data_IF_416121262275
#
_entry.id   IF_416121262275
#
_cell.length_a   1.000
_cell.length_b   1.000
_cell.length_c   1.000
_cell.angle_alpha   90.00
_cell.angle_beta   90.00
_cell.angle_gamma   90.00
#
_symmetry.space_group_name_H-M   'P 1'
#
loop_
_entity.id
_entity.type
_entity.pdbx_description
1 polymer ?
#
# COMPACT_ATOMS: atom_id res chain seq x y z
N UNK A 1 1.73 15.06 9.90
CA UNK A 1 2.98 14.95 8.77
C UNK A 1 3.37 13.61 8.59
N UNK A 2 3.31 13.00 7.28
CA UNK A 2 4.44 12.12 7.02
C UNK A 2 5.05 11.93 8.09
N UNK A 3 5.46 10.51 8.87
CA UNK A 3 6.46 10.29 9.44
C UNK A 3 7.53 9.64 8.69
N UNK A 4 8.93 9.68 9.19
CA UNK A 4 9.93 9.20 8.36
C UNK A 4 9.78 7.22 8.92
N UNK A 5 9.56 6.65 8.29
CA UNK A 5 10.01 4.93 8.40
C UNK A 5 10.83 4.63 7.89
N UNK A 6 12.03 3.60 8.96
CA UNK A 6 13.15 3.40 8.76
C UNK A 6 13.06 2.36 7.31
N UNK A 7 11.90 1.65 7.57
CA UNK A 7 11.97 0.35 6.32
C UNK A 7 11.90 0.91 5.45
N UNK A 8 10.95 2.43 5.01
CA UNK A 8 10.56 2.48 3.81
C UNK A 8 11.76 3.69 3.31
N UNK A 9 12.35 4.18 4.26
CA UNK A 9 13.47 5.41 4.06
C UNK A 9 15.18 4.33 4.13
N UNK A 10 16.03 4.79 3.61
CA UNK A 10 17.36 4.07 3.34
C UNK A 10 18.02 4.86 4.43
N UNK A 11 19.19 4.19 4.83
CA UNK A 11 20.40 4.55 5.55
C UNK A 11 20.60 6.41 4.32
N UNK A 12 20.36 7.10 5.29
CA UNK A 12 20.76 8.71 4.08
C UNK A 12 19.60 9.48 3.60
N UNK A 13 18.82 8.86 3.29
CA UNK A 13 17.69 9.38 2.45
C UNK A 13 16.14 8.85 3.64
N UNK A 14 16.08 10.17 4.23
CA UNK A 14 14.65 10.48 5.13
C UNK A 14 13.55 10.90 4.21
N UNK A 15 12.25 10.56 4.54
CA UNK A 15 11.31 11.19 3.74
C UNK A 15 10.95 10.88 2.86
N UNK A 16 11.10 9.73 2.14
CA UNK A 16 10.67 9.40 0.94
C UNK A 16 9.64 9.28 0.52
N UNK A 17 8.07 8.87 1.81
CA UNK A 17 6.97 9.43 1.03
C UNK A 17 6.61 10.40 1.22
N UNK A 18 7.38 11.59 1.29
CA UNK A 18 6.79 13.20 1.48
C UNK A 18 7.54 13.42 0.04
N UNK A 19 8.64 13.05 -0.18
CA UNK A 19 9.55 13.51 -1.36
C UNK A 19 8.95 12.66 -2.85
N UNK A 20 8.35 11.62 -3.12
CA UNK A 20 8.44 10.54 -3.99
C UNK A 20 7.41 10.41 -3.97
N UNK A 21 6.78 9.33 -3.20
CA UNK A 21 5.08 8.83 -3.12
C UNK A 21 4.35 10.13 -3.33
N UNK A 22 4.66 11.05 -2.40
CA UNK A 22 3.26 11.74 -2.36
C UNK A 22 2.87 12.68 -3.69
N UNK A 23 3.58 13.15 -4.25
CA UNK A 23 3.83 13.64 -5.71
C UNK A 23 3.10 12.59 -6.78
N UNK A 24 3.56 11.55 -6.39
CA UNK A 24 2.99 10.87 -7.27
C UNK A 24 1.76 10.26 -6.93
N UNK A 25 1.28 10.39 -5.67
CA UNK A 25 0.22 10.10 -5.37
C UNK A 25 -1.42 11.41 -6.34
N UNK A 26 -0.66 13.05 -5.73
CA UNK A 26 -0.83 13.79 -6.42
C UNK A 26 -1.06 13.99 -8.10
N UNK A 27 -0.47 13.31 -8.18
CA UNK A 27 -0.63 13.29 -9.81
C UNK A 27 -1.14 12.21 -10.82
N UNK A 28 -1.94 11.42 -9.57
CA UNK A 28 -2.47 10.13 -10.33
C UNK A 28 -3.83 9.80 -10.23
N UNK A 29 -5.17 9.81 -10.72
CA UNK A 29 -6.06 9.91 -9.63
C UNK A 29 -6.51 8.48 -9.54
N UNK A 30 -6.16 7.10 -9.41
CA UNK A 30 -6.57 5.98 -9.05
C UNK A 30 -5.54 6.25 -7.34
N UNK A 31 -4.48 6.16 -7.50
CA UNK A 31 -3.50 6.71 -6.25
C UNK A 31 -4.46 7.84 -5.02
N UNK A 32 -4.34 8.55 -5.67
CA UNK A 32 -5.64 9.51 -5.21
C UNK A 32 -6.65 9.39 -4.41
N UNK A 33 -7.25 8.50 -4.97
CA UNK A 33 -8.45 8.36 -4.42
C UNK A 33 -8.63 7.48 -3.53
N UNK A 34 -7.44 6.19 -3.52
CA UNK A 34 -7.21 5.67 -2.41
C UNK A 34 -6.93 6.13 -1.12
N UNK A 35 -5.72 6.85 -1.54
CA UNK A 35 -4.86 7.57 -0.32
C UNK A 35 -6.12 8.51 0.22
N UNK A 36 -7.25 9.15 -0.16
CA UNK A 36 -8.15 9.90 0.09
C UNK A 36 -9.22 9.15 0.94
N UNK A 37 -9.28 7.96 0.69
CA UNK A 37 -10.01 7.16 1.29
C UNK A 37 -9.77 6.65 2.29
N UNK A 38 -9.08 6.63 2.42
CA UNK A 38 -7.70 5.84 3.55
C UNK A 38 -7.55 7.02 4.54
N UNK A 39 -7.42 8.02 4.31
CA UNK A 39 -7.72 9.29 5.29
C UNK A 39 -8.78 9.50 5.62
N UNK A 40 -10.16 9.26 4.92
CA UNK A 40 -11.35 9.39 5.82
C UNK A 40 -11.44 8.14 6.51
N UNK A 41 -11.32 7.78 6.17
CA UNK A 41 -11.58 6.03 7.32
C UNK A 41 -10.97 6.18 8.55
N UNK A 42 -9.38 6.69 8.27
CA UNK A 42 -8.52 6.93 10.09
C UNK A 42 -9.28 7.98 10.55
N UNK A 43 -9.49 9.10 9.67
CA UNK A 43 -10.53 10.27 10.50
C UNK A 43 -11.47 9.60 11.13
N UNK A 44 -12.46 8.59 10.66
CA UNK A 44 -13.52 8.18 10.70
C UNK A 44 -13.29 7.50 12.64
N UNK A 45 -12.38 6.81 12.19
CA UNK A 45 -11.98 6.01 13.33
C UNK A 45 -11.41 6.96 14.76
N UNK A 46 -10.26 8.00 14.89
CA UNK A 46 -10.04 8.64 15.47
C UNK A 46 -11.18 9.83 16.21
N UNK A 47 -11.82 9.79 15.57
CA UNK A 47 -13.28 11.34 16.18
C UNK A 47 -14.12 10.79 16.79
N UNK A 48 -14.60 9.62 16.66
CA UNK A 48 -15.56 8.85 17.30
C UNK A 48 -16.63 9.36 17.14
N UNK A 49 -17.33 10.63 16.70
CA UNK A 49 -18.35 10.89 16.33
C UNK A 49 -19.13 11.08 15.33
N UNK A 50 -19.14 10.42 14.55
CA UNK A 50 -19.76 9.92 13.22
C UNK A 50 -19.75 8.82 12.92
N UNK A 51 -19.69 7.72 13.49
CA UNK A 51 -19.95 5.84 13.11
C UNK A 51 -20.99 5.68 12.57
N UNK A 52 -22.03 6.44 12.10
CA UNK A 52 -22.97 6.18 10.86
C UNK A 52 -23.29 7.02 10.36
N UNK A 53 -23.09 8.21 9.82
CA UNK A 53 -23.35 9.21 8.66
C UNK A 53 -22.07 9.12 7.82
N UNK A 54 -20.97 8.71 8.36
CA UNK A 54 -19.94 8.88 7.06
C UNK A 54 -19.74 7.34 6.52
N UNK A 55 -20.39 6.62 6.99
CA UNK A 55 -20.18 5.17 6.27
C UNK A 55 -20.99 4.84 4.89
N UNK A 56 -21.32 5.83 4.40
CA UNK A 56 -22.20 5.60 3.12
C UNK A 56 -21.07 6.25 2.11
N UNK A 57 -20.79 7.64 2.63
CA UNK A 57 -19.50 8.23 1.84
C UNK A 57 -18.20 7.20 1.66
N UNK A 58 -17.55 6.74 2.88
CA UNK A 58 -16.89 6.10 2.84
C UNK A 58 -16.85 4.73 2.08
N UNK A 59 -17.97 3.79 1.58
CA UNK A 59 -18.63 3.24 0.95
C UNK A 59 -18.40 4.04 -1.15
N UNK A 60 -19.22 4.81 -0.79
CA UNK A 60 -18.93 5.99 -2.18
C UNK A 60 -17.49 5.73 -2.95
N UNK A 61 -16.73 6.45 -1.68
CA UNK A 61 -15.15 6.57 -2.01
C UNK A 61 -14.59 5.52 -2.46
N UNK A 62 -14.74 4.36 -1.92
CA UNK A 62 -13.98 3.07 -2.21
C UNK A 62 -14.32 2.36 -3.66
N UNK A 63 -15.72 2.74 -3.95
CA UNK A 63 -16.65 2.75 -5.26
C UNK A 63 -15.91 3.09 -6.20
N UNK A 64 -15.45 4.91 -6.00
CA UNK A 64 -15.10 5.73 -6.98
C UNK A 64 -13.19 5.31 -6.80
N UNK A 65 -12.22 4.77 -5.81
CA UNK A 65 -11.22 4.84 -5.80
C UNK A 65 -11.26 2.84 -6.71
N UNK A 66 -11.73 2.40 -6.34
CA UNK A 66 -11.68 0.96 -7.46
C UNK A 66 -12.12 1.28 -9.17
N UNK A 67 -13.03 2.17 -9.57
CA UNK A 67 -13.29 2.75 -10.61
C UNK A 67 -12.32 3.67 -11.49
N UNK A 68 -11.54 4.26 -10.68
CA UNK A 68 -10.76 5.17 -10.84
C UNK A 68 -9.33 3.71 -11.41
N UNK A 69 -9.05 2.78 -10.62
CA UNK A 69 -8.44 1.70 -10.74
C UNK A 69 -8.69 0.68 -12.49
N UNK A 70 -9.64 0.83 -12.63
CA UNK A 70 -10.32 0.59 -13.84
C UNK A 70 -9.99 0.59 -14.97
N UNK A 71 -9.99 2.46 -14.63
CA UNK A 71 -10.17 3.12 -15.61
C UNK A 71 -8.81 3.52 -16.04
N UNK A 72 -7.66 3.04 -15.08
CA UNK A 72 -6.36 3.31 -15.72
C UNK A 72 -6.12 1.86 -16.08
N UNK A 73 -6.71 0.45 -15.98
CA UNK A 73 -6.38 -0.17 -16.92
C UNK A 73 -6.85 -0.20 -18.07
N UNK A 74 -7.53 0.76 -18.26
CA UNK A 74 -8.25 0.84 -20.13
C UNK A 74 -6.74 1.42 -20.95
N UNK A 75 -5.92 2.07 -19.82
CA UNK A 75 -4.73 2.98 -20.65
C UNK A 75 -3.94 1.70 -21.13
N UNK A 76 -3.02 1.20 -21.90
CA UNK A 76 -2.07 0.31 -22.60
C UNK A 76 -1.17 0.94 -21.88
N UNK A 77 -0.57 2.25 -21.86
CA UNK A 77 0.82 2.83 -21.27
C UNK A 77 0.73 2.58 -19.42
N UNK A 78 -0.61 3.12 -19.05
CA UNK A 78 -0.48 3.22 -17.61
C UNK A 78 -0.94 2.46 -17.14
N UNK A 79 -1.56 0.81 -17.69
CA UNK A 79 -2.21 0.31 -16.73
C UNK A 79 -1.43 -0.85 -15.70
N UNK A 80 0.04 -0.54 -16.01
CA UNK A 80 1.32 -1.53 -15.17
C UNK A 80 2.45 -0.08 -14.48
N UNK A 81 2.09 1.04 -14.32
CA UNK A 81 2.26 2.17 -14.16
C UNK A 81 3.43 1.91 -12.73
N UNK A 82 3.82 2.72 -12.29
CA UNK A 82 4.56 2.73 -10.23
C UNK A 82 3.01 3.01 -10.03
N UNK A 83 2.41 4.36 -10.06
CA UNK A 83 1.39 4.38 -10.00
C UNK A 83 0.03 4.06 -9.58
N UNK A 84 -0.38 2.88 -10.66
CA UNK A 84 -1.47 2.09 -10.37
C UNK A 84 -1.45 0.94 -9.56
N UNK A 85 0.13 0.22 -9.75
CA UNK A 85 0.78 -1.05 -8.93
C UNK A 85 0.53 -0.27 -7.25
N UNK A 86 0.96 0.71 -7.00
CA UNK A 86 0.90 1.64 -5.82
C UNK A 86 -0.60 1.33 -5.45
N UNK A 87 -1.38 2.26 -6.48
CA UNK A 87 -2.84 2.03 -6.03
C UNK A 87 -3.08 0.76 -5.61
N UNK A 88 -3.49 -0.05 -6.23
CA UNK A 88 -3.33 -1.71 -6.37
C UNK A 88 -2.66 -2.09 -4.72
N UNK A 89 -1.54 -1.82 -4.59
CA UNK A 89 -0.93 -2.32 -3.29
C UNK A 89 -1.79 -1.43 -2.14
N UNK A 90 -2.33 -0.38 -2.08
CA UNK A 90 -2.49 0.69 -1.39
C UNK A 90 -3.87 0.49 -1.12
N UNK A 91 -5.23 -0.54 -2.30
CA UNK A 91 -6.51 -0.33 -2.25
C UNK A 91 -6.26 -2.19 -1.51
N UNK A 92 -5.43 -2.73 -1.54
CA UNK A 92 -5.21 -4.01 -0.74
C UNK A 92 -4.91 -3.66 0.77
N UNK A 93 -3.77 -2.80 0.99
CA UNK A 93 -4.09 -2.49 2.31
C UNK A 93 -5.47 -1.69 2.91
N UNK A 94 -6.00 -1.47 2.74
CA UNK A 94 -7.42 -0.39 2.67
C UNK A 94 -8.19 -1.58 3.18
N UNK A 95 -8.14 -2.78 2.03
CA UNK A 95 -9.15 -3.76 2.32
C UNK A 95 -8.86 -4.43 3.71
N UNK A 96 -7.45 -4.77 3.67
CA UNK A 96 -7.37 -5.56 5.11
C UNK A 96 -6.87 -5.42 6.33
N UNK A 97 -7.13 -3.72 6.41
CA UNK A 97 -8.17 -2.81 7.51
C UNK A 97 -9.83 -2.67 7.86
N UNK A 98 -10.12 -2.24 7.03
CA UNK A 98 -11.51 -1.63 6.72
C UNK A 98 -12.20 -2.69 5.78
N UNK A 99 -11.75 -3.83 5.05
CA UNK A 99 -12.40 -4.28 4.36
C UNK A 99 -12.87 -5.66 4.44
N UNK A 100 -12.87 -6.78 3.91
CA UNK A 100 -12.70 -8.32 4.05
C UNK A 100 -11.63 -9.09 3.57
N UNK A 101 -11.56 -9.83 4.46
CA UNK A 101 -10.45 -10.68 3.74
C UNK A 101 -10.29 -11.45 2.26
N UNK A 102 -11.50 -11.02 1.88
CA UNK A 102 -11.34 -11.58 0.15
C UNK A 102 -11.45 -11.14 -0.43
N UNK A 103 -12.05 -9.41 -0.43
CA UNK A 103 -11.39 -8.34 -1.47
C UNK A 103 -10.24 -8.02 -1.21
N UNK A 104 -9.37 -8.26 -0.31
CA UNK A 104 -7.58 -8.47 0.34
C UNK A 104 -6.85 -9.25 -0.69
N UNK A 105 -7.69 -10.63 -0.92
CA UNK A 105 -6.83 -11.38 -1.41
C UNK A 105 -7.15 -11.15 -2.88
N UNK A 106 -8.50 -10.66 -3.45
CA UNK A 106 -8.19 -10.03 -4.66
C UNK A 106 -7.59 -9.34 -5.14
N UNK A 107 -7.44 -8.21 -4.32
CA UNK A 107 -6.50 -7.04 -4.37
C UNK A 107 -5.12 -7.60 -4.74
N UNK A 108 -4.81 -8.76 -3.28
CA UNK A 108 -2.90 -9.10 -3.39
C UNK A 108 -2.67 -9.92 -4.60
N UNK A 109 -3.64 -10.51 -5.36
CA UNK A 109 -3.47 -12.16 -6.24
C UNK A 109 -3.04 -10.87 -7.42
N UNK A 110 -4.30 -9.39 -8.05
CA UNK A 110 -3.89 -8.77 -8.67
C UNK A 110 -2.08 -8.08 -8.81
N UNK A 111 -1.59 -8.06 -7.82
CA UNK A 111 -0.74 -6.90 -7.33
C UNK A 111 0.25 -8.22 -7.52
N UNK A 112 0.28 -8.85 -7.43
CA UNK A 112 1.19 -10.26 -7.69
C UNK A 112 1.12 -10.27 -9.11
N UNK A 113 0.52 -10.76 -9.79
CA UNK A 113 0.26 -10.36 -11.16
C UNK A 113 0.70 -9.35 -11.97
N UNK A 114 0.72 -8.27 -11.28
CA UNK A 114 0.96 -6.72 -11.77
C UNK A 114 2.39 -6.60 -12.16
N UNK A 115 3.01 -7.41 -10.78
CA UNK A 115 4.60 -7.07 -10.51
C UNK A 115 5.63 -8.27 -10.95
N UNK A 116 5.05 -9.15 -11.11
CA UNK A 116 4.86 -10.54 -12.23
C UNK A 116 5.28 -10.00 -13.91
N UNK A 117 4.61 -9.38 -14.57
CA UNK A 117 4.35 -8.60 -15.48
C UNK A 117 5.31 -7.74 -15.92
N UNK A 118 5.65 -7.07 -15.03
CA UNK A 118 6.78 -5.65 -14.98
C UNK A 118 8.17 -6.15 -14.86
N UNK A 119 8.34 -7.64 -14.48
CA UNK A 119 9.68 -8.18 -14.34
C UNK A 119 9.97 -8.28 -12.83
N UNK A 120 9.01 -8.18 -12.18
CA UNK A 120 9.64 -8.60 -10.44
C UNK A 120 9.76 -7.60 -9.89
N UNK A 121 9.09 -7.25 -8.39
CA UNK A 121 9.82 -6.07 -7.59
C UNK A 121 10.96 -5.30 -7.63
N UNK A 122 12.09 -5.92 -8.29
CA UNK A 122 13.19 -4.72 -8.53
C UNK A 122 13.32 -4.33 -9.86
N UNK A 123 11.92 -4.32 -10.72
CA UNK A 123 11.75 -3.50 -11.45
C UNK A 123 10.77 -2.75 -11.35
N UNK A 124 10.34 -2.16 -10.45
CA UNK A 124 9.63 -1.28 -10.05
C UNK A 124 10.34 0.04 -9.84
N UNK A 125 9.65 1.23 -10.03
CA UNK A 125 10.18 2.78 -9.76
C UNK A 125 10.50 3.20 -8.79
N UNK A 126 10.40 4.31 -8.50
CA UNK A 126 10.75 5.45 -7.43
C UNK A 126 12.12 4.80 -6.70
N UNK A 127 13.31 4.41 -6.97
CA UNK A 127 14.25 3.94 -6.42
C UNK A 127 13.87 3.04 -5.75
N UNK A 128 13.05 1.76 -5.96
CA UNK A 128 12.84 0.64 -4.79
C UNK A 128 12.48 1.38 -4.16
N UNK A 129 11.74 2.53 -3.78
CA UNK A 129 11.08 3.03 -2.36
C UNK A 129 9.71 1.84 -2.81
N UNK A 130 8.73 1.81 -4.09
CA UNK A 130 7.27 0.83 -4.14
C UNK A 130 7.72 -0.45 -3.91
N UNK A 131 8.52 -0.91 -4.30
CA UNK A 131 9.10 -2.45 -3.71
C UNK A 131 8.92 -2.50 -2.77
N UNK A 132 9.52 -1.17 -1.48
CA UNK A 132 9.78 -1.69 -0.13
C UNK A 132 8.24 -1.13 0.56
N UNK A 133 7.21 -0.13 -0.10
CA UNK A 133 5.99 -0.43 0.52
C UNK A 133 5.28 -1.73 -0.16
N UNK A 134 5.25 -2.31 -1.10
CA UNK A 134 4.48 -3.17 -1.19
C UNK A 134 4.72 -4.41 -0.30
N UNK A 135 6.56 -4.73 -0.27
CA UNK A 135 6.87 -5.21 1.09
C UNK A 135 6.58 -5.17 2.38
N UNK A 136 6.23 -3.91 2.55
CA UNK A 136 5.51 -3.65 3.86
C UNK A 136 4.30 -3.99 4.16
N UNK A 137 3.56 -3.73 2.96
CA UNK A 137 1.97 -4.14 2.87
C UNK A 137 1.83 -5.23 3.65
N UNK A 138 2.73 -6.35 2.44
CA UNK A 138 2.26 -7.75 2.17
C UNK A 138 2.56 -8.23 3.31
N UNK A 139 3.72 -7.73 4.55
CA UNK A 139 4.31 -8.72 5.89
C UNK A 139 3.23 -8.16 6.84
N UNK A 140 3.17 -6.75 6.82
CA UNK A 140 1.80 -6.10 8.17
C UNK A 140 0.39 -7.09 7.62
N UNK A 141 0.04 -6.82 6.75
CA UNK A 141 -1.24 -7.73 5.91
C UNK A 141 -1.24 -9.23 6.16
N UNK A 142 -0.35 -9.60 6.09
CA UNK A 142 -0.19 -11.36 6.31
C UNK A 142 -0.10 -11.06 7.81
N UNK A 143 0.13 -10.62 8.73
CA UNK A 143 0.13 -10.69 10.28
C UNK A 143 -1.10 -10.41 10.18
N UNK A 144 -1.75 -9.28 10.43
CA UNK A 144 -3.27 -8.55 10.45
C UNK A 144 -3.96 -10.07 10.06
N UNK A 145 -4.32 -10.21 8.95
CA UNK A 145 -5.11 -10.69 8.16
C UNK A 145 -4.73 -12.81 8.99
N UNK A 146 -3.70 -13.23 9.61
CA UNK A 146 -3.16 -14.67 10.24
C UNK A 146 -3.19 -15.51 8.46
N UNK A 147 -2.30 -14.95 7.21
CA UNK A 147 -2.26 -15.57 5.96
C UNK A 147 -0.80 -15.90 5.94
N UNK A 148 -0.17 -16.30 5.06
CA UNK A 148 1.26 -16.61 4.41
C UNK A 148 0.88 -15.38 3.57
N UNK A 149 2.36 -14.77 3.53
CA UNK A 149 2.97 -13.52 2.37
C UNK A 149 2.51 -13.74 1.08
N UNK A 150 2.31 -13.08 0.46
CA UNK A 150 2.26 -13.03 -1.53
C UNK A 150 4.14 -12.77 -1.50
N UNK A 151 4.73 -12.59 -1.12
CA UNK A 151 6.11 -12.53 -0.90
C UNK A 151 6.96 -12.62 -0.28
N UNK A 152 6.68 -14.01 0.33
CA UNK A 152 7.95 -14.94 0.69
C UNK A 152 9.17 -14.38 1.51
N UNK A 153 9.64 -14.72 0.19
CA UNK A 153 11.01 -14.15 -0.09
C UNK A 153 11.47 -12.52 0.05
N UNK A 154 10.48 -11.82 0.23
CA UNK A 154 11.00 -10.35 -0.34
C UNK A 154 10.94 -9.49 0.81
N UNK A 155 12.67 -8.88 1.12
CA UNK A 155 12.86 -7.76 2.11
C UNK A 155 12.82 -6.42 1.33
N UNK A 156 13.04 -5.50 2.54
CA UNK A 156 12.83 -3.86 2.03
C UNK A 156 14.47 -4.06 1.00
N UNK A 157 15.46 -4.29 1.16
CA UNK A 157 16.30 -4.28 0.70
C UNK A 157 16.56 -5.01 -0.72
N UNK A 158 15.84 -6.62 -0.71
CA UNK A 158 16.15 -7.23 -1.73
C UNK A 158 17.12 -8.49 -1.61
N UNK A 159 18.05 -8.33 -0.80
CA UNK A 159 19.15 -8.96 0.00
C UNK A 159 18.48 -9.97 0.80
N UNK A 160 18.47 -10.92 0.65
CA UNK A 160 18.12 -12.17 1.69
C UNK A 160 18.95 -12.53 2.83
N UNK A 161 18.68 -12.06 4.26
CA UNK A 161 19.50 -12.41 5.16
C UNK A 161 20.20 -10.75 5.62
N UNK A 162 19.75 -9.36 5.45
CA UNK A 162 19.81 -8.45 4.93
C UNK A 162 19.89 -7.99 6.90
N UNK A 163 20.97 -7.02 6.93
CA UNK A 163 20.99 -6.44 8.22
C UNK A 163 19.74 -6.23 9.17
N UNK A 164 18.42 -5.83 8.44
CA UNK A 164 17.07 -5.73 8.96
C UNK A 164 16.30 -6.96 9.40
N UNK A 165 16.72 -7.93 8.91
CA UNK A 165 16.11 -9.39 9.33
C UNK A 165 16.36 -10.34 9.92
N UNK A 166 16.69 -9.06 11.37
CA UNK A 166 16.61 -9.51 12.39
C UNK A 166 15.29 -10.26 13.11
N UNK A 167 14.62 -11.67 12.70
CA UNK A 167 13.47 -12.13 13.18
C UNK A 167 13.25 -12.07 14.79
N UNK A 168 13.94 -11.88 15.44
CA UNK A 168 13.90 -11.73 16.83
C UNK A 168 13.27 -9.41 17.15
N UNK A 169 13.63 -9.20 15.94
CA UNK A 169 12.79 -7.59 15.63
C UNK A 169 12.41 -7.57 14.12
N UNK A 170 11.46 -8.31 14.12
CA UNK A 170 10.64 -8.17 12.65
C UNK A 170 9.90 -7.28 13.11
N UNK A 171 8.94 -6.16 12.13
CA UNK A 171 8.37 -5.16 12.45
C UNK A 171 7.14 -5.82 13.83
N UNK A 172 6.98 -5.90 14.65
CA UNK A 172 5.76 -5.85 15.44
C UNK A 172 4.33 -4.77 14.73
N UNK A 173 3.42 -5.34 14.07
CA UNK A 173 1.93 -5.18 13.40
C UNK A 173 2.32 -4.17 13.80
N UNK A 174 2.29 -2.70 13.89
CA UNK A 174 1.71 -1.82 14.72
C UNK A 174 0.99 -0.69 13.70
N UNK A 175 -0.48 -1.25 13.60
CA UNK A 175 -1.59 -0.71 13.28
C UNK A 175 -1.59 0.50 12.97
N UNK A 176 -0.75 1.68 13.78
CA UNK A 176 -1.03 2.78 13.74
C UNK A 176 0.26 3.28 12.38
N UNK A 177 1.13 2.20 12.51
CA UNK A 177 2.04 3.16 11.64
C UNK A 177 1.43 1.89 9.67
N UNK A 178 0.68 1.44 9.90
CA UNK A 178 -0.03 0.87 8.78
C UNK A 178 -0.78 1.88 7.95
N UNK A 179 -1.31 2.58 8.93
CA UNK A 179 -2.16 3.78 8.44
C UNK A 179 -1.32 4.89 7.93
N UNK A 180 -0.13 5.09 8.65
CA UNK A 180 0.89 6.48 8.26
C UNK A 180 1.18 6.38 6.79
N UNK A 181 1.11 5.36 5.58
CA UNK A 181 1.56 5.13 4.11
C UNK A 181 0.76 5.37 3.64
#
# INVERSE_FOLDING_TARGET
>A
MAVDIPELDQPGSSGLLRTQWFPLVLSESAAFQIILLLSASNFAVVSSAAATGIRPHLLQMKCDAIRAINEAFLSEDKRLSDAVIGAVAKMASYEAINGTREAYQVHMAGLEKMVSIRGGLSALGLNGLLRRIIVWIDINSAILQGTPRFFPKATFTGIEGGRYDDESKGPEANLERFVAI
#
